data_IF_714316389840
#
_entry.id   IF_714316389840
#
_cell.length_a   1.000
_cell.length_b   1.000
_cell.length_c   1.000
_cell.angle_alpha   90.00
_cell.angle_beta   90.00
_cell.angle_gamma   90.00
#
_symmetry.space_group_name_H-M   'P 1'
#
loop_
_entity.id
_entity.type
_entity.pdbx_description
1 polymer ?
#
# COMPACT_ATOMS: atom_id res chain seq x y z
N UNK A 1 -12.13 -2.82 17.81
CA UNK A 1 -12.90 -2.77 16.80
C UNK A 1 -12.12 -1.81 16.41
N UNK A 2 -12.57 -0.21 17.03
CA UNK A 2 -11.96 1.27 16.31
C UNK A 2 -10.25 1.05 15.82
N UNK A 3 -9.38 -0.17 16.80
CA UNK A 3 -7.81 0.27 15.76
C UNK A 3 -8.31 -0.59 15.24
N UNK A 4 -8.53 -1.65 14.60
CA UNK A 4 -8.42 -2.32 13.15
C UNK A 4 -9.03 -1.74 11.99
N UNK A 5 -10.03 -0.67 12.53
CA UNK A 5 -10.68 -0.02 10.99
C UNK A 5 -9.53 1.28 10.92
N UNK A 6 -9.25 1.70 11.88
CA UNK A 6 -8.01 3.26 12.04
C UNK A 6 -6.84 2.55 10.97
N UNK A 7 -6.28 1.69 11.17
CA UNK A 7 -5.17 0.80 10.64
C UNK A 7 -5.59 0.92 9.21
N UNK A 8 -6.65 0.38 8.85
CA UNK A 8 -7.22 -0.04 7.70
C UNK A 8 -7.37 1.44 6.79
N UNK A 9 -7.86 2.12 6.97
CA UNK A 9 -8.51 3.58 7.14
C UNK A 9 -7.14 4.17 6.30
N UNK A 10 -6.18 3.94 7.04
CA UNK A 10 -4.86 4.50 7.02
C UNK A 10 -4.13 3.90 5.36
N UNK A 11 -4.37 2.72 5.83
CA UNK A 11 -3.61 2.20 5.04
C UNK A 11 -4.02 1.87 3.11
N UNK A 12 -5.23 2.27 3.52
CA UNK A 12 -6.68 2.91 2.02
C UNK A 12 -5.64 4.25 1.52
N UNK A 13 -6.22 4.93 2.42
CA UNK A 13 -5.33 6.53 2.11
C UNK A 13 -4.77 6.95 1.77
N UNK A 14 -3.42 6.09 2.34
CA UNK A 14 -2.04 5.75 1.48
C UNK A 14 -1.62 5.53 0.54
N UNK A 15 -2.53 4.14 0.12
CA UNK A 15 -2.25 3.75 -0.94
C UNK A 15 -2.93 4.17 -2.13
N UNK A 16 -4.20 4.94 -1.83
CA UNK A 16 -5.30 5.92 -2.55
C UNK A 16 -3.59 7.04 -3.42
N UNK A 17 -3.07 7.83 -2.23
CA UNK A 17 -1.88 8.85 -2.59
C UNK A 17 -1.03 8.05 -3.50
N UNK A 18 -0.47 7.01 -3.39
CA UNK A 18 0.45 6.58 -4.04
C UNK A 18 -0.36 5.99 -5.73
N UNK A 19 -0.87 5.63 -5.72
CA UNK A 19 -1.74 5.04 -6.54
C UNK A 19 -1.74 6.53 -7.98
N UNK A 20 -2.48 7.87 -7.04
CA UNK A 20 -2.63 8.57 -7.43
C UNK A 20 -1.65 9.20 -8.14
N UNK A 21 -0.47 9.42 -7.57
CA UNK A 21 1.15 9.85 -7.51
C UNK A 21 1.71 9.21 -8.69
N UNK A 22 1.61 8.00 -8.57
CA UNK A 22 1.81 6.81 -9.66
C UNK A 22 1.33 7.12 -11.18
N UNK A 23 0.03 7.50 -11.03
CA UNK A 23 -0.90 7.60 -12.12
C UNK A 23 -0.51 8.73 -12.92
N UNK A 24 -0.43 9.47 -11.81
CA UNK A 24 -0.10 11.37 -12.45
C UNK A 24 1.05 11.39 -13.35
N UNK A 25 2.41 10.34 -12.74
CA UNK A 25 3.73 10.36 -13.27
C UNK A 25 3.50 9.06 -14.92
N UNK A 26 2.23 8.11 -14.73
CA UNK A 26 2.66 7.17 -15.75
C UNK A 26 2.03 8.05 -16.98
N UNK A 27 0.64 8.28 -16.90
CA UNK A 27 0.04 8.98 -18.04
C UNK A 27 0.71 9.95 -19.63
N UNK A 28 1.41 10.55 -19.07
CA UNK A 28 2.55 11.00 -19.82
C UNK A 28 3.61 9.94 -20.77
N UNK A 29 3.76 9.34 -19.98
CA UNK A 29 4.84 8.32 -20.42
C UNK A 29 4.11 6.97 -21.47
N UNK A 30 3.17 6.91 -21.00
CA UNK A 30 2.13 6.39 -21.96
C UNK A 30 1.51 6.68 -23.03
N UNK A 31 1.72 7.87 -23.38
CA UNK A 31 1.62 8.63 -24.99
C UNK A 31 2.81 8.94 -25.64
N UNK A 32 3.08 8.10 -24.95
CA UNK A 32 4.53 8.37 -25.89
C UNK A 32 4.93 6.80 -26.85
N UNK A 33 4.67 6.52 -28.22
CA UNK A 33 4.87 5.52 -28.94
C UNK A 33 5.96 5.07 -29.10
N UNK A 34 6.91 5.09 -28.26
CA UNK A 34 8.76 4.52 -28.80
C UNK A 34 8.40 3.41 -27.25
N UNK A 35 9.00 2.42 -28.11
CA UNK A 35 9.78 1.28 -27.08
C UNK A 35 10.52 1.31 -26.01
N UNK A 36 11.44 2.09 -26.05
CA UNK A 36 12.55 2.64 -24.92
C UNK A 36 11.27 3.30 -23.81
N UNK A 37 10.33 3.50 -24.13
CA UNK A 37 9.38 4.71 -22.99
C UNK A 37 8.65 3.57 -22.16
N UNK A 38 8.16 2.22 -22.83
CA UNK A 38 7.23 0.93 -22.76
C UNK A 38 8.24 0.58 -21.55
N UNK A 39 9.50 0.05 -21.83
CA UNK A 39 10.75 -0.31 -21.06
C UNK A 39 11.08 0.90 -19.65
N UNK A 40 11.00 1.67 -19.82
CA UNK A 40 11.30 2.77 -18.83
C UNK A 40 9.59 2.89 -17.88
N UNK A 41 8.51 2.82 -18.38
CA UNK A 41 7.64 2.52 -17.78
C UNK A 41 7.41 1.40 -16.92
N UNK A 42 7.74 -0.18 -17.17
CA UNK A 42 8.12 -1.14 -16.36
C UNK A 42 9.07 -1.02 -15.38
N UNK A 43 10.33 -0.15 -15.28
CA UNK A 43 11.13 -0.15 -14.60
C UNK A 43 10.43 0.59 -13.49
N UNK A 44 9.82 1.65 -13.98
CA UNK A 44 9.07 2.83 -13.08
C UNK A 44 7.71 2.47 -12.31
N UNK A 45 6.66 1.14 -12.60
CA UNK A 45 5.73 0.25 -12.44
C UNK A 45 6.91 -0.04 -10.63
N UNK A 46 7.43 -0.98 -11.08
CA UNK A 46 7.43 -1.74 -9.76
C UNK A 46 7.50 -1.29 -8.45
N UNK A 47 8.77 0.24 -8.06
CA UNK A 47 8.40 0.95 -6.67
C UNK A 47 7.61 0.83 -6.27
N UNK A 48 6.22 1.40 -7.27
CA UNK A 48 5.24 1.65 -6.77
C UNK A 48 4.07 0.41 -6.16
N UNK A 49 4.24 -1.04 -7.12
CA UNK A 49 4.20 -1.80 -6.53
C UNK A 49 4.65 -2.16 -5.23
N UNK A 50 6.03 -2.10 -5.12
CA UNK A 50 6.24 -2.59 -3.89
C UNK A 50 5.88 -1.79 -2.78
N UNK A 51 5.73 -0.45 -3.15
CA UNK A 51 4.95 -0.02 -1.61
C UNK A 51 3.83 0.14 -1.55
N UNK A 52 2.63 -0.34 -2.42
CA UNK A 52 1.96 -0.61 -2.22
C UNK A 52 1.12 -2.09 -1.03
N UNK A 53 2.30 -2.95 -1.48
CA UNK A 53 2.76 -4.30 -0.85
C UNK A 53 3.20 -4.27 0.40
N UNK A 54 4.43 -2.97 0.65
CA UNK A 54 4.65 -3.05 1.86
C UNK A 54 4.11 -2.34 3.10
N UNK A 55 3.11 -1.68 2.08
CA UNK A 55 1.87 -0.81 3.08
C UNK A 55 1.12 -1.97 3.58
N UNK A 56 0.44 -2.89 2.69
CA UNK A 56 -0.13 -4.01 2.87
C UNK A 56 0.29 -4.63 3.90
N UNK A 57 1.07 -5.29 3.87
CA UNK A 57 2.01 -6.40 4.86
C UNK A 57 2.09 -5.38 6.20
N UNK A 58 2.39 -4.20 6.31
CA UNK A 58 2.86 -3.45 7.57
C UNK A 58 1.48 -3.06 8.40
N UNK A 59 0.40 -3.28 7.62
CA UNK A 59 -1.43 -3.18 8.06
C UNK A 59 -1.75 -4.42 8.40
N UNK A 60 -1.12 -5.81 7.89
CA UNK A 60 -1.22 -7.11 8.71
C UNK A 60 -0.37 -7.15 9.82
N UNK A 61 0.69 -7.30 9.81
CA UNK A 61 1.47 -7.18 10.99
C UNK A 61 0.72 -6.14 12.01
N UNK A 62 0.15 -5.24 11.91
CA UNK A 62 -0.30 -4.18 13.10
C UNK A 62 -1.46 -4.80 13.42
N UNK A 63 -2.68 -5.01 12.44
CA UNK A 63 -3.44 -5.96 13.13
C UNK A 63 -3.32 -7.19 13.88
N UNK A 64 -2.54 -8.11 13.49
CA UNK A 64 -1.59 -9.03 14.21
C UNK A 64 -1.61 -8.60 15.53
N UNK A 65 -0.69 -7.78 15.80
CA UNK A 65 -0.36 -6.91 16.88
C UNK A 65 -1.35 -7.22 17.83
N UNK A 66 -2.66 -5.87 17.49
CA UNK A 66 -3.43 -5.57 17.99
C UNK A 66 -4.67 -7.01 18.59
N UNK A 67 -4.43 -7.65 18.13
CA UNK A 67 -4.97 -8.92 18.31
C UNK A 67 -4.75 -9.89 18.92
N UNK A 68 -2.98 -9.94 19.07
CA UNK A 68 -2.56 -10.35 20.29
C UNK A 68 -2.83 -10.50 21.68
N UNK A 69 -2.48 -8.55 21.29
CA UNK A 69 -3.03 -7.62 22.50
C UNK A 69 -4.31 -7.79 23.42
N UNK A 70 -5.27 -7.86 22.33
CA UNK A 70 -6.54 -7.77 23.00
C UNK A 70 -6.76 -9.06 23.62
N UNK A 71 -5.72 -10.42 22.79
CA UNK A 71 -6.21 -11.78 23.48
C UNK A 71 -5.23 -11.94 24.74
N UNK A 72 -4.21 -11.41 25.00
CA UNK A 72 -3.64 -11.86 26.17
C UNK A 72 -4.46 -10.81 26.84
N UNK A 73 -5.16 -9.64 26.86
CA UNK A 73 -5.87 -8.87 28.03
C UNK A 73 -7.14 -10.00 28.86
N UNK A 74 -7.59 -10.41 27.38
CA UNK A 74 -8.42 -10.94 27.79
C UNK A 74 -8.62 -12.47 29.14
N UNK A 75 -7.16 -12.85 28.39
CA UNK A 75 -6.77 -14.27 29.42
C UNK A 75 -6.48 -14.31 30.80
N UNK A 76 -6.32 -12.78 31.31
CA UNK A 76 -5.55 -12.94 32.52
C UNK A 76 -7.23 -12.11 33.49
N UNK A 77 -8.52 -11.96 32.87
CA UNK A 77 -9.84 -12.32 33.64
C UNK A 77 -10.51 -13.36 33.31
#
# INVERSE_FOLDING_TARGET
>A
MGKYISTIIITIIFSIIILLYGSAFLIPIFGIGNSMAKLLLSIIVLPFIALVGALIYNMYERIKEIKEEDKDDISKY
#
